data_IF_901388812815
#
_entry.id   IF_901388812815
#
_cell.length_a   1.000
_cell.length_b   1.000
_cell.length_c   1.000
_cell.angle_alpha   90.00
_cell.angle_beta   90.00
_cell.angle_gamma   90.00
#
_symmetry.space_group_name_H-M   'P 1'
#
loop_
_entity.id
_entity.type
_entity.pdbx_description
1 polymer ?
#
# COMPACT_ATOMS: atom_id res chain seq x y z
N UNK A 1 -0.49 6.96 19.78
CA UNK A 1 1.07 7.08 19.02
C UNK A 1 1.03 6.75 17.56
N UNK A 2 0.99 7.51 16.80
CA UNK A 2 1.19 6.89 15.06
C UNK A 2 2.95 7.40 14.89
N UNK A 3 3.70 5.96 14.69
CA UNK A 3 5.13 6.29 14.50
C UNK A 3 4.98 6.02 12.80
N UNK A 4 5.56 7.16 11.95
CA UNK A 4 5.78 7.28 10.53
C UNK A 4 7.15 7.27 10.63
N UNK A 5 7.62 5.89 9.54
CA UNK A 5 8.93 5.76 9.04
C UNK A 5 9.12 6.79 7.52
N UNK A 6 9.81 7.20 7.41
CA UNK A 6 10.08 7.26 5.57
C UNK A 6 11.31 6.88 5.50
N UNK A 7 11.32 5.98 4.08
CA UNK A 7 12.57 5.73 3.65
C UNK A 7 12.84 5.64 2.40
N UNK A 8 13.63 6.39 2.05
CA UNK A 8 13.77 7.15 0.56
C UNK A 8 14.98 5.77 -0.11
N UNK A 9 15.01 4.95 -0.93
CA UNK A 9 15.55 4.14 -1.28
C UNK A 9 16.54 4.64 -2.77
N UNK A 10 15.86 5.26 -3.61
CA UNK A 10 16.28 5.86 -4.54
C UNK A 10 17.40 7.15 -4.05
N UNK A 11 18.69 7.03 -3.57
CA UNK A 11 19.36 7.82 -3.77
C UNK A 11 20.72 8.19 -4.81
N UNK A 12 20.55 9.42 -5.11
CA UNK A 12 21.54 10.09 -5.85
C UNK A 12 22.77 9.90 -4.46
N UNK A 13 24.14 9.71 -5.03
CA UNK A 13 25.14 9.96 -3.80
C UNK A 13 25.44 10.97 -3.32
N UNK A 14 25.26 10.88 -2.40
CA UNK A 14 25.68 11.80 -1.58
C UNK A 14 25.96 10.81 0.31
N UNK A 15 27.50 10.56 0.32
CA UNK A 15 27.94 9.96 1.35
C UNK A 15 27.80 10.81 2.82
N UNK A 16 27.07 10.44 3.72
CA UNK A 16 26.79 11.35 5.25
C UNK A 16 27.22 9.56 6.20
N UNK A 17 28.19 9.51 6.71
CA UNK A 17 28.22 8.46 7.79
C UNK A 17 28.18 8.68 8.91
N UNK A 18 26.60 8.06 9.76
CA UNK A 18 26.56 8.55 10.97
C UNK A 18 26.18 6.63 11.45
N UNK A 19 27.05 6.70 12.58
CA UNK A 19 26.87 5.98 13.78
C UNK A 19 25.75 4.23 13.74
N UNK A 20 26.33 3.29 13.94
CA UNK A 20 26.15 1.79 14.02
C UNK A 20 25.07 1.96 14.98
N UNK A 21 23.77 1.39 14.52
CA UNK A 21 22.71 0.74 15.72
C UNK A 21 22.53 -0.32 14.70
N UNK A 22 22.28 -1.72 15.40
CA UNK A 22 22.26 -3.22 15.21
C UNK A 22 20.86 -2.92 14.36
N UNK A 23 20.40 -2.89 13.17
CA UNK A 23 19.36 -2.89 12.40
C UNK A 23 18.76 -4.64 12.51
N UNK A 24 18.24 -5.07 13.42
CA UNK A 24 17.61 -6.46 13.41
C UNK A 24 16.55 -6.27 12.09
N UNK A 25 16.96 -6.95 10.59
CA UNK A 25 16.49 -7.05 9.84
C UNK A 25 15.10 -7.96 9.74
N UNK A 26 14.49 -6.97 10.36
CA UNK A 26 12.90 -7.53 9.12
C UNK A 26 13.12 -6.95 8.06
N UNK A 27 13.62 -7.70 6.79
CA UNK A 27 13.88 -7.41 5.43
C UNK A 27 12.63 -8.14 5.10
N UNK A 28 11.83 -7.25 4.22
CA UNK A 28 11.00 -7.37 3.03
C UNK A 28 10.52 -6.28 2.87
N UNK A 29 10.65 -4.86 2.85
CA UNK A 29 10.59 -4.02 2.08
C UNK A 29 11.40 -3.56 0.71
N UNK A 30 10.83 -3.50 -0.18
CA UNK A 30 11.90 -3.75 -1.39
C UNK A 30 12.69 -2.54 -1.75
N UNK A 31 14.02 -2.71 -1.68
CA UNK A 31 15.24 -2.36 -2.20
C UNK A 31 14.77 -0.97 -3.07
N UNK A 32 13.88 -1.03 -3.92
CA UNK A 32 13.75 -0.41 -5.49
C UNK A 32 13.13 0.63 -5.26
N UNK A 33 11.90 0.88 -4.03
CA UNK A 33 11.02 1.69 -4.37
C UNK A 33 10.81 2.46 -2.87
N UNK A 34 10.70 3.51 -3.26
CA UNK A 34 10.21 4.95 -2.03
C UNK A 34 9.69 4.48 -1.17
N UNK A 35 9.30 4.22 -0.14
CA UNK A 35 7.86 3.80 1.00
C UNK A 35 8.11 4.72 2.48
N UNK A 36 6.43 5.06 2.77
CA UNK A 36 6.40 5.83 4.28
C UNK A 36 5.93 3.91 4.89
N UNK A 37 6.66 3.69 6.09
CA UNK A 37 6.19 2.61 6.99
C UNK A 37 5.29 3.47 8.50
N UNK A 38 3.73 3.45 8.21
CA UNK A 38 2.99 3.77 9.58
C UNK A 38 3.19 2.59 10.50
N UNK A 39 3.39 2.50 11.42
CA UNK A 39 3.38 1.73 12.98
C UNK A 39 2.26 2.03 13.69
N UNK A 40 1.22 1.62 14.01
CA UNK A 40 0.12 1.75 14.95
C UNK A 40 -0.01 0.93 16.01
N UNK A 41 0.47 1.34 17.16
CA UNK A 41 0.06 0.39 18.20
C UNK A 41 -1.63 0.00 18.40
N UNK A 42 -1.90 -1.16 18.49
CA UNK A 42 -3.55 -1.67 19.47
C UNK A 42 -3.12 -1.99 20.94
N UNK A 43 -2.01 -2.40 21.04
CA UNK A 43 -1.97 -2.45 23.11
C UNK A 43 -0.97 -1.66 23.56
N UNK A 44 -1.15 -1.83 25.16
CA UNK A 44 -0.03 -0.64 25.39
C UNK A 44 1.35 -1.02 25.52
N UNK A 45 1.71 0.44 24.84
CA UNK A 45 2.94 -0.11 24.75
C UNK A 45 3.75 1.59 25.25
N UNK A 46 5.22 1.06 25.65
CA UNK A 46 5.06 2.02 26.89
C UNK A 46 6.39 3.26 26.10
N UNK A 47 7.01 3.10 24.88
CA UNK A 47 7.83 3.90 24.43
C UNK A 47 8.13 3.18 22.74
N UNK A 48 8.62 4.38 21.74
CA UNK A 48 8.86 4.19 20.77
C UNK A 48 9.76 2.60 20.16
N UNK A 49 10.34 3.20 21.24
CA UNK A 49 11.71 2.20 20.78
C UNK A 49 11.01 0.48 20.85
N UNK A 50 10.35 0.46 22.05
CA UNK A 50 9.53 -0.76 22.24
C UNK A 50 8.49 -1.02 21.02
N UNK A 51 8.39 -0.02 20.29
CA UNK A 51 7.20 -0.49 19.32
C UNK A 51 8.06 -0.57 17.98
N UNK A 52 9.25 0.04 17.59
CA UNK A 52 9.87 -0.32 16.73
C UNK A 52 10.46 -1.45 16.39
N UNK A 53 11.05 -2.13 18.10
CA UNK A 53 11.22 -3.62 18.31
C UNK A 53 10.61 -4.49 17.92
N UNK A 54 9.16 -4.88 17.96
CA UNK A 54 8.77 -5.37 18.07
C UNK A 54 8.46 -6.23 16.77
N UNK A 55 8.19 -7.24 16.32
CA UNK A 55 7.59 -8.17 15.43
C UNK A 55 6.22 -7.44 15.00
N UNK A 56 5.77 -7.23 13.82
CA UNK A 56 4.90 -6.75 12.95
C UNK A 56 3.39 -7.44 13.30
N UNK A 57 3.17 -8.04 14.70
CA UNK A 57 1.68 -8.73 14.53
C UNK A 57 0.66 -7.90 14.59
N UNK A 58 -0.35 -7.97 13.85
CA UNK A 58 -1.46 -7.06 13.54
C UNK A 58 -2.40 -7.00 14.83
N UNK A 59 -2.06 -8.08 15.62
CA UNK A 59 -2.95 -8.01 16.69
C UNK A 59 -1.93 -6.77 18.26
N UNK A 60 -0.97 -6.90 17.72
CA UNK A 60 -0.23 -5.49 18.57
C UNK A 60 -0.40 -4.40 18.23
N UNK A 61 0.41 -4.17 16.88
CA UNK A 61 0.69 -3.34 16.14
C UNK A 61 0.26 -3.24 14.37
N UNK A 62 -0.73 -2.96 14.04
CA UNK A 62 -1.14 -2.80 12.79
C UNK A 62 0.22 -1.95 11.82
N UNK A 63 0.53 -2.48 11.48
CA UNK A 63 1.25 -1.79 10.35
C UNK A 63 1.31 -1.58 8.37
N UNK A 64 1.45 -0.26 8.28
CA UNK A 64 0.50 0.04 6.87
C UNK A 64 2.16 0.68 6.15
N UNK A 65 2.27 0.14 4.52
CA UNK A 65 3.36 0.85 4.50
C UNK A 65 2.82 1.23 2.47
N UNK A 66 3.16 2.58 2.48
CA UNK A 66 2.56 3.16 1.03
C UNK A 66 4.18 3.39 0.58
N UNK A 67 3.99 2.90 -0.67
CA UNK A 67 5.19 3.22 -1.69
C UNK A 67 4.61 4.07 -2.65
N UNK A 68 6.13 5.17 -2.88
CA UNK A 68 6.09 6.04 -3.59
C UNK A 68 6.44 6.00 -5.01
N UNK A 69 6.39 6.96 -6.24
CA UNK A 69 7.04 6.89 -7.44
C UNK A 69 8.37 7.75 -6.91
N UNK A 70 8.87 8.06 -8.24
CA UNK A 70 9.88 9.36 -8.10
C UNK A 70 9.42 10.37 -7.72
N UNK A 71 8.49 10.64 -8.18
CA UNK A 71 8.22 12.52 -7.92
C UNK A 71 7.30 12.50 -6.45
N UNK A 72 7.04 11.06 -5.66
CA UNK A 72 6.55 11.23 -4.19
C UNK A 72 4.78 11.12 -4.13
N UNK A 73 4.15 10.19 -5.50
CA UNK A 73 3.36 10.38 -6.05
C UNK A 73 2.48 8.82 -5.44
N UNK A 74 1.73 8.09 -4.39
CA UNK A 74 1.68 7.05 -3.59
C UNK A 74 1.26 6.39 -4.82
N UNK A 75 1.63 5.12 -5.15
CA UNK A 75 1.53 4.20 -5.95
C UNK A 75 0.77 2.96 -5.13
N UNK A 76 0.99 2.48 -4.20
CA UNK A 76 1.05 1.29 -3.62
C UNK A 76 0.58 1.57 -2.16
N UNK A 77 -0.51 1.29 -1.46
CA UNK A 77 -0.81 0.72 -0.09
C UNK A 77 -0.59 -0.96 0.22
N UNK A 78 0.10 -1.42 1.40
CA UNK A 78 0.19 -2.64 1.76
C UNK A 78 0.08 -2.54 2.98
N UNK A 79 -1.10 -2.74 4.00
CA UNK A 79 -1.36 -3.45 4.89
C UNK A 79 -0.59 -5.12 5.21
N UNK A 80 0.30 -4.93 6.15
CA UNK A 80 1.07 -5.83 6.63
C UNK A 80 -0.14 -6.81 7.36
N UNK A 81 -0.13 -7.95 7.21
CA UNK A 81 -0.92 -8.98 7.76
C UNK A 81 -1.98 -8.70 8.39
N UNK A 82 -3.01 -7.92 7.69
CA UNK A 82 -4.02 -7.35 7.85
C UNK A 82 -5.57 -8.13 7.84
N UNK A 83 -5.48 -9.16 7.04
CA UNK A 83 -6.36 -9.94 6.71
C UNK A 83 -6.37 -10.73 7.96
N UNK A 84 -7.76 -11.55 7.64
CA UNK A 84 -7.95 -12.54 9.13
C UNK A 84 -7.00 -13.51 8.95
N UNK A 85 -6.21 -14.03 7.87
CA UNK A 85 -5.92 -14.93 7.65
C UNK A 85 -3.92 -14.64 7.87
N UNK A 86 -3.97 -13.11 8.36
CA UNK A 86 -2.40 -12.72 8.26
C UNK A 86 -2.17 -12.88 6.77
N UNK A 87 -2.63 -12.58 6.05
CA UNK A 87 -1.88 -12.35 4.54
C UNK A 87 -2.10 -10.75 4.37
N UNK A 88 -1.12 -10.03 3.32
CA UNK A 88 -0.99 -8.79 3.30
C UNK A 88 -2.50 -8.44 2.56
N UNK A 89 -2.89 -7.08 2.89
CA UNK A 89 -3.97 -6.31 2.01
C UNK A 89 -2.67 -5.14 1.12
N UNK A 90 -3.58 -5.42 -0.08
CA UNK A 90 -2.38 -4.21 -1.30
C UNK A 90 -3.81 -4.07 -1.87
N UNK A 91 -3.33 -2.70 -2.27
CA UNK A 91 -4.45 -1.73 -2.81
C UNK A 91 -3.51 -0.83 -3.75
N UNK A 92 -3.54 -1.30 -4.92
CA UNK A 92 -2.86 -0.16 -5.94
C UNK A 92 -3.39 1.13 -6.64
N UNK A 93 -2.53 1.93 -6.76
CA UNK A 93 -2.55 3.33 -6.99
C UNK A 93 -1.94 3.64 -8.40
N UNK A 94 -3.25 3.72 -9.63
CA UNK A 94 -2.75 4.58 -10.46
C UNK A 94 -2.95 5.81 -11.06
N UNK A 95 -1.96 6.23 -11.74
CA UNK A 95 -2.38 7.75 -12.35
C UNK A 95 -2.54 7.67 -13.66
N UNK A 96 -3.24 8.71 -14.24
CA UNK A 96 -3.43 9.05 -15.95
C UNK A 96 -2.18 10.11 -16.01
N UNK A 97 -2.18 10.45 -17.47
CA UNK A 97 -1.01 11.20 -17.98
C UNK A 97 -1.41 12.49 -17.28
N UNK A 98 -2.03 12.78 -16.63
CA UNK A 98 -2.53 14.62 -15.99
C UNK A 98 -2.05 13.87 -14.50
N UNK A 99 -1.96 12.71 -13.86
CA UNK A 99 -1.35 12.90 -12.31
C UNK A 99 -2.64 12.71 -12.20
N UNK A 100 -3.73 11.85 -12.41
CA UNK A 100 -4.99 11.71 -11.83
C UNK A 100 -5.50 10.77 -11.64
N UNK A 101 -6.31 9.67 -10.11
CA UNK A 101 -6.35 8.88 -10.37
C UNK A 101 -7.71 8.10 -10.88
N UNK A 102 -8.31 7.90 -12.22
CA UNK A 102 -9.10 7.79 -12.96
C UNK A 102 -10.04 6.26 -12.27
N UNK A 103 -9.30 5.30 -11.86
CA UNK A 103 -9.40 4.29 -11.69
C UNK A 103 -8.93 3.59 -9.71
N UNK A 104 -9.68 3.93 -9.23
CA UNK A 104 -10.17 3.56 -7.67
C UNK A 104 -9.85 2.20 -7.12
N UNK A 105 -9.21 1.44 -7.39
CA UNK A 105 -9.17 -0.07 -7.15
C UNK A 105 -9.40 -0.41 -6.05
N UNK A 106 -9.95 -1.89 -5.68
CA UNK A 106 -10.66 -1.77 -4.39
C UNK A 106 -9.05 -3.14 -3.95
N UNK A 107 -8.74 -2.65 -2.82
CA UNK A 107 -8.07 -3.78 -2.25
C UNK A 107 -7.99 -5.29 -2.56
N UNK A 108 -6.95 -6.21 -2.41
CA UNK A 108 -7.08 -7.16 -2.62
C UNK A 108 -5.96 -8.30 -1.50
N UNK A 109 -6.40 -9.56 -1.41
CA UNK A 109 -5.56 -10.04 -0.07
C UNK A 109 -4.40 -10.42 -1.18
N UNK A 110 -3.13 -10.64 -1.03
CA UNK A 110 -2.27 -11.15 -1.37
C UNK A 110 -1.25 -12.17 0.04
N UNK A 111 -1.13 -13.37 -0.67
CA UNK A 111 -0.84 -14.16 0.16
C UNK A 111 0.86 -13.98 0.70
N UNK A 112 1.71 -13.37 -0.22
CA UNK A 112 3.18 -12.83 0.62
C UNK A 112 3.08 -12.29 1.22
N UNK A 113 2.85 -12.44 2.32
CA UNK A 113 2.16 -11.75 3.68
C UNK A 113 3.98 -10.97 4.23
N UNK A 114 4.61 -10.39 3.57
CA UNK A 114 6.05 -9.65 3.96
C UNK A 114 5.92 -8.56 3.55
N UNK A 115 4.81 -6.95 3.27
CA UNK A 115 5.20 -6.38 3.00
C UNK A 115 5.96 -5.33 1.74
N UNK A 116 5.95 -6.30 0.77
CA UNK A 116 7.05 -5.85 -0.09
C UNK A 116 5.97 -5.21 -1.41
N UNK A 117 6.52 -4.59 -1.95
CA UNK A 117 6.03 -3.90 -3.12
C UNK A 117 5.67 -4.97 -4.28
N UNK A 118 4.04 -4.71 -4.31
CA UNK A 118 3.64 -5.96 -5.51
C UNK A 118 3.61 -5.07 -7.19
N UNK A 119 4.90 -6.10 -7.97
CA UNK A 119 4.68 -5.14 -9.04
C UNK A 119 3.79 -5.39 -9.91
N UNK A 120 3.28 -6.79 -9.88
CA UNK A 120 2.03 -7.35 -10.49
C UNK A 120 0.63 -6.94 -9.99
N UNK A 121 0.41 -5.79 -9.07
CA UNK A 121 -0.69 -5.74 -8.37
C UNK A 121 -2.14 -5.16 -9.19
N UNK A 122 -2.14 -4.55 -10.19
CA UNK A 122 -3.15 -4.64 -11.44
C UNK A 122 -3.69 -6.16 -11.36
N UNK A 123 -2.79 -7.10 -11.37
CA UNK A 123 -3.12 -8.69 -12.24
C UNK A 123 -3.42 -9.46 -10.71
N UNK A 124 -3.03 -9.11 -9.64
CA UNK A 124 -3.27 -9.47 -8.72
C UNK A 124 -4.60 -8.55 -8.38
N UNK A 125 -5.18 -7.64 -8.24
CA UNK A 125 -6.84 -7.43 -8.00
C UNK A 125 -7.65 -8.13 -9.29
N UNK A 126 -7.31 -8.03 -10.71
CA UNK A 126 -8.16 -9.13 -11.41
C UNK A 126 -8.36 -10.00 -11.08
N UNK A 127 -7.04 -11.23 -10.92
CA UNK A 127 -7.34 -12.19 -10.10
C UNK A 127 -8.28 -12.72 -8.57
N UNK A 128 -8.16 -11.77 -7.63
CA UNK A 128 -8.80 -11.99 -6.58
C UNK A 128 -9.84 -11.91 -6.71
N UNK A 129 -10.42 -10.79 -7.98
CA UNK A 129 -11.76 -10.63 -8.04
C UNK A 129 -12.92 -11.58 -9.18
N UNK A 130 -11.78 -12.23 -9.64
CA UNK A 130 -12.24 -13.38 -10.72
C UNK A 130 -12.52 -15.02 -10.06
N UNK A 131 -12.12 -14.97 -9.10
CA UNK A 131 -12.56 -16.01 -8.02
C UNK A 131 -12.55 -15.61 -6.13
N UNK A 132 -13.27 -14.44 -5.91
CA UNK A 132 -13.19 -14.27 -4.44
C UNK A 132 -13.75 -15.07 -3.25
N UNK A 133 -13.02 -14.90 -2.26
CA UNK A 133 -13.81 -15.35 -1.24
C UNK A 133 -14.98 -15.86 -0.95
N UNK A 134 -15.61 -16.48 0.06
CA UNK A 134 -17.16 -16.40 0.22
C UNK A 134 -17.53 -14.85 0.97
N UNK A 135 -18.46 -14.20 0.75
CA UNK A 135 -19.14 -12.90 1.08
C UNK A 135 -18.46 -11.44 0.28
N UNK A 136 -17.41 -12.20 -1.03
CA UNK A 136 -17.06 -10.64 -1.57
C UNK A 136 -17.59 -11.13 -3.09
N UNK A 137 -18.25 -10.46 -3.74
CA UNK A 137 -18.92 -10.25 -5.10
C UNK A 137 -17.85 -10.59 -6.14
N UNK A 138 -17.96 -11.70 -6.91
CA UNK A 138 -17.22 -12.12 -8.35
C UNK A 138 -17.60 -10.48 -9.14
N UNK A 139 -16.03 -9.69 -9.24
CA UNK A 139 -16.05 -9.09 -11.19
C UNK A 139 -15.29 -8.32 -11.45
N UNK A 140 -15.46 -8.23 -13.12
CA UNK A 140 -14.72 -7.56 -13.94
C UNK A 140 -14.18 -6.29 -13.94
N UNK A 141 -14.73 -5.64 -12.54
CA UNK A 141 -14.32 -4.10 -12.91
C UNK A 141 -14.17 -3.75 -10.86
N UNK A 142 -13.26 -4.73 -10.58
CA UNK A 142 -12.87 -4.24 -9.26
C UNK A 142 -12.22 -2.97 -8.53
N UNK A 143 -12.90 -1.70 -9.13
CA UNK A 143 -12.45 -0.74 -8.96
C UNK A 143 -14.00 0.77 -9.37
N UNK A 144 -13.72 1.75 -8.43
CA UNK A 144 -14.40 2.97 -9.16
C UNK A 144 -13.26 3.80 -9.96
N UNK A 145 -14.73 3.88 -11.16
CA UNK A 145 -14.21 5.02 -12.14
C UNK A 145 -14.53 6.25 -12.06
N UNK A 146 -13.70 7.46 -12.41
CA UNK A 146 -14.25 8.66 -12.02
C UNK A 146 -13.98 9.50 -13.84
N UNK A 147 -14.90 9.03 -14.48
CA UNK A 147 -14.77 9.74 -16.41
C UNK A 147 -14.48 11.28 -15.72
N UNK A 148 -13.61 12.25 -16.33
CA UNK A 148 -13.29 13.12 -16.53
C UNK A 148 -13.23 13.71 -17.96
N UNK A 149 -13.56 15.20 -17.99
CA UNK A 149 -13.58 15.98 -18.83
C UNK A 149 -12.44 16.01 -20.42
N UNK A 150 -12.05 16.14 -21.03
CA UNK A 150 -10.64 15.82 -21.90
C UNK A 150 -10.13 17.67 -21.54
N UNK A 151 -10.30 18.22 -20.59
CA UNK A 151 -9.58 19.52 -20.10
C UNK A 151 -8.65 19.34 -19.16
N UNK A 152 -7.83 20.19 -18.72
CA UNK A 152 -7.02 20.53 -18.02
C UNK A 152 -7.41 20.62 -16.02
N UNK A 153 -8.76 20.84 -16.34
CA UNK A 153 -9.53 21.58 -15.37
C UNK A 153 -9.69 20.37 -14.22
N UNK A 154 -9.72 19.03 -13.92
CA UNK A 154 -9.97 18.01 -13.31
C UNK A 154 -11.86 18.24 -13.11
N UNK A 155 -12.66 18.59 -14.30
CA UNK A 155 -14.09 18.72 -14.02
C UNK A 155 -14.53 16.83 -14.27
N UNK A 156 -15.02 16.73 -13.31
CA UNK A 156 -16.05 14.98 -13.47
C UNK A 156 -17.18 15.27 -14.42
N UNK A 157 -17.15 14.56 -15.12
CA UNK A 157 -18.54 13.86 -16.09
C UNK A 157 -18.98 13.15 -15.29
N UNK A 158 -18.74 11.87 -15.20
CA UNK A 158 -19.60 10.27 -14.39
C UNK A 158 -18.80 9.93 -13.38
N UNK A 159 -19.36 9.18 -12.44
CA UNK A 159 -18.55 8.35 -11.71
C UNK A 159 -19.66 7.42 -11.48
N UNK A 160 -18.77 6.06 -11.69
CA UNK A 160 -18.93 4.65 -11.38
C UNK A 160 -18.65 4.02 -10.41
N UNK A 161 -19.54 3.27 -9.46
CA UNK A 161 -19.15 1.95 -8.66
C UNK A 161 -18.31 1.20 -9.17
N UNK A 162 -17.67 0.29 -7.80
CA UNK A 162 -17.68 -0.90 -8.04
C UNK A 162 -17.79 -1.74 -8.22
N UNK A 163 -17.83 -2.87 -9.01
CA UNK A 163 -18.72 -4.24 -8.82
C UNK A 163 -19.68 -4.07 -10.27
N UNK A 164 -21.19 -4.44 -10.36
CA UNK A 164 -21.99 -4.52 -11.67
C UNK A 164 -23.27 -3.98 -11.33
N UNK A 165 -23.85 -3.16 -12.34
CA UNK A 165 -23.55 -3.14 -13.68
C UNK A 165 -23.20 -1.65 -14.22
N UNK A 166 -22.32 -1.37 -14.78
CA UNK A 166 -21.55 0.21 -15.75
C UNK A 166 -20.73 0.02 -16.79
#
# INVERSE_FOLDING_TARGET
MKIKVVVLTKFFPVVICIHLVDFSSVQAQSSDQNYVRTRSPRTKISSEFTLNSLSPNPDSVGTTIQYFDGLGRPIQTVSLKASPGFNDIVQPIVYDAFGREQFKYLPYINSVNDGSYKVNALQGVASFYSNPPSGIQNTTHPFSETRFEPSPLNRVLEQGSPGTDW
#
